data_IF_531998057227
#
_entry.id   IF_531998057227
#
_cell.length_a   1.000
_cell.length_b   1.000
_cell.length_c   1.000
_cell.angle_alpha   90.00
_cell.angle_beta   90.00
_cell.angle_gamma   90.00
#
_symmetry.space_group_name_H-M   'P 1'
#
loop_
_entity.id
_entity.type
_entity.pdbx_description
1 polymer ?
#
# COMPACT_ATOMS: atom_id res chain seq x y z
N UNK A 1 0.28 -2.46 4.52
CA UNK A 1 0.90 -1.48 4.16
C UNK A 1 0.56 0.11 4.70
N UNK A 2 1.45 1.00 4.52
CA UNK A 2 1.34 2.16 4.45
C UNK A 2 1.42 2.95 3.61
N UNK A 3 0.28 4.11 3.05
CA UNK A 3 0.57 4.94 2.09
C UNK A 3 0.14 6.36 2.79
N UNK A 4 1.63 6.81 2.65
CA UNK A 4 1.75 8.54 3.26
C UNK A 4 1.78 9.04 2.03
N UNK A 5 0.57 10.00 2.28
CA UNK A 5 -0.04 11.00 1.35
C UNK A 5 0.62 12.43 1.64
N UNK A 6 1.33 12.75 0.98
CA UNK A 6 1.67 14.30 1.10
C UNK A 6 0.64 15.21 0.91
N UNK A 7 0.75 16.48 2.02
CA UNK A 7 -0.25 17.85 1.80
C UNK A 7 -1.00 18.22 0.24
N UNK A 8 -0.14 18.22 -0.48
CA UNK A 8 -0.40 18.20 -1.86
C UNK A 8 -1.17 17.43 -2.33
N UNK A 9 -0.85 16.15 -2.15
CA UNK A 9 -1.88 15.25 -3.15
C UNK A 9 -3.03 15.24 -2.24
N UNK A 10 -3.19 15.12 -0.57
CA UNK A 10 -4.56 15.32 -0.02
C UNK A 10 -4.94 16.16 -0.64
N UNK A 11 -4.99 17.62 -1.27
CA UNK A 11 -5.47 18.79 -1.52
C UNK A 11 -6.21 18.65 -2.90
N UNK A 12 -5.63 18.14 -3.66
CA UNK A 12 -6.30 17.15 -5.25
C UNK A 12 -7.16 16.55 -4.80
N UNK A 13 -6.99 15.43 -3.56
CA UNK A 13 -8.07 14.47 -3.62
C UNK A 13 -8.97 14.83 -2.72
N UNK A 14 -9.23 16.30 -2.16
CA UNK A 14 -10.38 16.88 -0.92
C UNK A 14 -10.60 17.54 -2.56
N UNK A 15 -10.05 18.53 -3.20
CA UNK A 15 -10.78 19.12 -4.27
C UNK A 15 -11.47 18.35 -5.91
N UNK A 16 -11.24 17.05 -5.70
CA UNK A 16 -11.64 16.48 -6.64
C UNK A 16 -12.56 15.26 -5.70
N UNK A 17 -12.81 15.50 -5.27
CA UNK A 17 -14.14 14.79 -3.71
C UNK A 17 -13.84 13.10 -3.59
N UNK A 18 -12.59 12.85 -3.52
CA UNK A 18 -12.06 11.74 -3.38
C UNK A 18 -12.17 11.47 -2.11
N UNK A 19 -12.66 10.02 -1.37
CA UNK A 19 -12.85 9.35 -0.30
C UNK A 19 -11.61 8.60 -0.35
N UNK A 20 -11.10 8.11 1.10
CA UNK A 20 -10.12 7.14 1.53
C UNK A 20 -10.67 5.98 1.01
N UNK A 21 -11.77 5.62 0.84
CA UNK A 21 -12.39 4.17 0.16
C UNK A 21 -11.80 4.05 -1.38
N UNK A 22 -12.48 5.25 -1.74
CA UNK A 22 -11.97 5.29 -3.53
C UNK A 22 -10.19 5.27 -3.79
N UNK A 23 -9.66 5.95 -2.79
CA UNK A 23 -8.13 6.25 -2.59
C UNK A 23 -7.82 4.58 -2.80
N UNK A 24 -7.68 3.79 -1.49
CA UNK A 24 -7.42 2.41 -1.31
C UNK A 24 -8.29 1.72 -2.09
N UNK A 25 -9.33 1.61 -3.44
CA UNK A 25 -9.90 0.54 -3.90
C UNK A 25 -8.61 0.89 -5.34
N UNK A 26 -8.42 2.53 -5.51
CA UNK A 26 -7.85 2.55 -6.78
C UNK A 26 -6.16 2.04 -6.93
N UNK A 27 -5.50 2.42 -5.30
CA UNK A 27 -3.78 1.50 -5.54
C UNK A 27 -4.45 0.07 -5.67
N UNK A 28 -5.37 -0.55 -5.39
CA UNK A 28 -5.61 -2.00 -5.13
C UNK A 28 -5.39 -2.59 -6.14
N UNK A 29 -6.48 -1.69 -7.06
CA UNK A 29 -6.78 -2.44 -8.43
C UNK A 29 -5.24 -2.10 -9.49
N UNK A 30 -4.61 -1.07 -9.11
CA UNK A 30 -3.15 -0.90 -9.95
C UNK A 30 -1.71 -1.15 -9.48
N UNK A 31 -2.18 -1.63 -8.26
CA UNK A 31 -1.18 -2.57 -7.62
C UNK A 31 -1.10 -4.33 -7.67
N UNK A 32 -0.99 -4.39 -9.02
CA UNK A 32 -0.85 -6.10 -9.55
C UNK A 32 -0.08 -6.21 -10.19
N UNK A 33 0.54 -7.20 -10.22
CA UNK A 33 1.90 -7.29 -10.74
C UNK A 33 1.79 -9.00 -11.13
N UNK A 34 2.53 -9.49 -12.35
CA UNK A 34 2.58 -11.39 -12.84
C UNK A 34 3.62 -11.50 -11.61
N UNK A 35 3.14 -12.62 -11.12
CA UNK A 35 3.92 -13.81 -9.86
C UNK A 35 5.47 -13.58 -10.51
N UNK A 36 5.80 -13.93 -11.71
CA UNK A 36 7.22 -13.79 -12.03
C UNK A 36 8.06 -12.84 -11.89
N UNK A 37 7.47 -11.81 -11.96
CA UNK A 37 8.06 -10.17 -11.63
C UNK A 37 8.25 -10.32 -9.97
N UNK A 38 7.56 -10.45 -8.91
CA UNK A 38 7.91 -10.99 -7.93
C UNK A 38 8.96 -11.83 -7.46
N UNK A 39 8.74 -12.92 -8.23
CA UNK A 39 10.06 -13.71 -7.76
C UNK A 39 11.37 -12.96 -8.70
N UNK A 40 11.23 -12.52 -9.03
CA UNK A 40 12.76 -12.05 -10.04
C UNK A 40 13.50 -10.94 -9.17
N UNK A 41 12.12 -9.95 -8.45
CA UNK A 41 12.85 -8.92 -7.28
C UNK A 41 13.49 -9.63 -6.58
N UNK A 42 12.80 -10.85 -5.88
CA UNK A 42 13.20 -11.79 -4.78
C UNK A 42 14.29 -12.59 -5.61
N UNK A 43 14.98 -12.24 -6.31
CA UNK A 43 16.42 -13.19 -6.73
C UNK A 43 16.44 -14.22 -7.10
N UNK A 44 15.42 -14.66 -7.74
CA UNK A 44 15.06 -16.21 -8.37
C UNK A 44 15.29 -16.26 -9.28
N UNK A 45 16.20 -17.49 -9.93
CA UNK A 45 16.86 -17.10 -11.24
C UNK A 45 15.65 -17.73 -12.00
N UNK A 46 15.91 -17.53 -13.20
CA UNK A 46 14.41 -17.39 -14.33
C UNK A 46 13.97 -19.10 -14.56
N UNK A 47 15.27 -20.04 -14.45
CA UNK A 47 14.78 -21.13 -14.59
C UNK A 47 14.30 -21.71 -13.28
N UNK A 48 13.90 -21.13 -12.48
CA UNK A 48 12.81 -21.03 -11.07
C UNK A 48 11.16 -20.61 -11.15
N UNK A 49 11.20 -19.89 -12.79
CA UNK A 49 9.64 -19.25 -12.64
C UNK A 49 9.64 -19.79 -14.14
N UNK A 50 8.02 -20.44 -13.91
CA UNK A 50 7.39 -21.32 -14.59
C UNK A 50 6.66 -20.36 -15.53
N UNK A 51 6.55 -20.90 -16.34
CA UNK A 51 6.04 -19.61 -17.75
C UNK A 51 4.27 -19.77 -17.73
N UNK A 52 3.94 -20.20 -16.87
CA UNK A 52 2.34 -20.00 -16.12
C UNK A 52 2.36 -18.68 -14.90
N UNK A 53 3.66 -18.28 -14.89
CA UNK A 53 3.81 -17.48 -13.62
C UNK A 53 3.60 -16.15 -14.32
N UNK A 54 3.86 -16.06 -15.50
CA UNK A 54 3.95 -14.63 -16.59
C UNK A 54 2.21 -14.42 -16.70
N UNK A 55 1.69 -15.04 -16.58
CA UNK A 55 0.36 -14.56 -16.77
C UNK A 55 -0.71 -14.69 -15.49
N UNK A 56 -0.10 -15.14 -14.09
CA UNK A 56 -0.46 -14.96 -13.25
C UNK A 56 -0.48 -13.84 -12.33
N UNK A 57 -1.27 -13.08 -12.21
CA UNK A 57 -1.62 -11.71 -11.69
C UNK A 57 -2.14 -11.70 -10.46
N UNK A 58 -0.83 -11.32 -9.37
CA UNK A 58 -1.07 -10.88 -7.89
C UNK A 58 -0.98 -9.59 -7.36
N UNK A 59 -1.86 -9.68 -6.08
CA UNK A 59 -1.51 -8.70 -4.93
C UNK A 59 -0.78 -8.43 -3.79
N UNK A 60 0.20 -7.90 -3.84
CA UNK A 60 0.80 -7.89 -2.40
C UNK A 60 -0.11 -7.37 -1.36
N UNK A 61 -0.87 -6.69 -1.60
CA UNK A 61 -1.82 -6.33 -0.54
C UNK A 61 -3.29 -7.47 -0.62
N UNK A 62 -3.45 -7.98 0.60
CA UNK A 62 -4.29 -9.04 0.73
C UNK A 62 -5.70 -8.18 0.33
N UNK A 63 -6.24 -7.41 0.91
CA UNK A 63 -7.36 -6.28 0.49
C UNK A 63 -6.99 -5.20 0.16
N UNK A 64 -7.65 -4.24 -0.33
CA UNK A 64 -8.04 -2.62 -0.74
C UNK A 64 -8.38 -2.12 1.04
N UNK A 65 -8.49 -2.60 2.18
CA UNK A 65 -9.03 -2.34 3.84
C UNK A 65 -7.34 -2.50 4.43
N UNK A 66 -6.42 -3.65 3.99
CA UNK A 66 -5.04 -3.56 4.28
C UNK A 66 -3.88 -2.75 3.90
N UNK A 67 -4.62 -2.17 3.47
CA UNK A 67 -3.65 -0.20 3.16
C UNK A 67 -3.94 0.29 4.42
N UNK A 68 -3.26 1.44 4.66
CA UNK A 68 -3.32 2.53 5.91
C UNK A 68 -3.24 3.84 5.07
N UNK A 69 -4.34 4.43 4.37
CA UNK A 69 -3.55 5.95 4.40
C UNK A 69 -4.04 6.79 5.17
N UNK A 70 -2.96 7.15 5.04
CA UNK A 70 -2.02 8.57 6.61
C UNK A 70 -2.06 9.81 5.69
N UNK A 71 -1.60 10.98 6.17
CA UNK A 71 -1.07 12.00 5.81
C UNK A 71 0.42 12.67 6.47
N UNK A 72 1.17 13.12 6.26
CA UNK A 72 2.12 13.45 6.99
C UNK A 72 3.20 14.17 5.71
N UNK A 73 4.15 15.16 6.21
CA UNK A 73 5.64 15.97 5.53
C UNK A 73 5.13 16.99 5.63
N UNK A 74 5.51 17.87 4.81
CA UNK A 74 5.37 19.25 5.11
C UNK A 74 5.48 19.91 3.32
N UNK A 75 5.15 21.59 3.04
CA UNK A 75 4.66 22.14 1.94
C UNK A 75 5.98 21.96 0.99
N UNK A 76 6.80 20.72 0.99
CA UNK A 76 7.91 20.81 0.26
C UNK A 76 8.21 19.70 -0.96
N UNK A 77 7.36 19.61 -1.64
CA UNK A 77 8.07 18.77 -2.87
C UNK A 77 6.75 17.96 -3.07
N UNK A 78 5.41 17.50 -2.71
CA UNK A 78 4.59 16.77 -3.22
C UNK A 78 5.00 15.63 -3.65
N UNK A 79 6.06 14.39 -2.75
CA UNK A 79 6.46 13.70 -2.37
C UNK A 79 5.42 12.87 -1.46
N UNK A 80 5.20 11.56 -1.72
CA UNK A 80 4.20 10.64 -0.73
C UNK A 80 5.40 9.57 -1.06
N UNK A 81 4.62 8.62 0.28
CA UNK A 81 5.70 7.04 0.39
C UNK A 81 4.96 6.37 0.58
N UNK A 82 5.16 4.93 0.72
CA UNK A 82 4.73 4.01 0.97
C UNK A 82 5.50 3.13 1.27
N UNK A 83 4.88 2.39 2.67
CA UNK A 83 5.93 1.47 4.00
C UNK A 83 5.77 0.16 3.55
N UNK A 84 6.65 -0.43 3.20
CA UNK A 84 5.65 -1.92 3.23
C UNK A 84 5.73 -2.86 4.82
N UNK A 85 4.73 -3.83 4.79
CA UNK A 85 4.96 -4.28 6.43
C UNK A 85 6.47 -4.87 6.53
N UNK A 86 6.76 -5.06 7.77
CA UNK A 86 7.84 -6.12 8.39
C UNK A 86 7.65 -7.53 7.59
N UNK A 87 8.79 -8.33 7.32
CA UNK A 87 8.89 -9.22 7.40
C UNK A 87 7.40 -10.16 6.10
N UNK A 88 7.49 -9.17 5.27
CA UNK A 88 5.96 -9.46 4.28
C UNK A 88 4.72 -9.26 5.01
N UNK A 89 4.59 -9.05 6.25
CA UNK A 89 3.74 -9.28 7.23
C UNK A 89 3.13 -11.16 7.75
N UNK A 90 4.37 -11.09 7.75
CA UNK A 90 4.10 -13.15 7.81
C UNK A 90 4.37 -13.03 9.64
N UNK A 91 4.88 -12.35 10.08
CA UNK A 91 4.42 -11.68 11.79
C UNK A 91 4.28 -10.52 12.02
N UNK A 92 3.68 -9.30 11.29
CA UNK A 92 3.55 -7.98 11.86
C UNK A 92 2.16 -7.81 11.10
N UNK A 93 1.42 -7.22 11.93
CA UNK A 93 0.17 -6.25 11.72
C UNK A 93 -0.07 -5.10 12.03
N UNK A 94 -0.46 -4.22 10.64
CA UNK A 94 -0.20 -2.69 11.28
C UNK A 94 -1.84 -2.88 11.46
N UNK A 95 -1.75 -1.76 12.95
CA UNK A 95 -2.61 -1.10 13.55
C UNK A 95 -2.62 -0.16 13.83
N UNK A 96 -3.69 0.65 14.68
CA UNK A 96 -4.21 1.90 14.57
C UNK A 96 -4.84 1.94 15.87
N UNK A 97 -4.33 2.71 17.33
CA UNK A 97 -4.86 2.60 17.92
C UNK A 97 -4.34 3.66 18.77
N UNK A 98 -5.94 4.49 19.63
CA UNK A 98 -5.32 5.89 20.36
C UNK A 98 -4.46 5.76 21.14
N UNK A 99 -4.23 7.15 21.59
CA UNK A 99 -2.63 6.99 22.50
C UNK A 99 -3.21 8.12 23.59
N UNK A 100 -3.51 8.13 24.60
CA UNK A 100 -3.48 8.65 25.60
C UNK A 100 -5.52 9.36 25.29
N UNK A 101 -6.05 8.54 24.96
CA UNK A 101 -7.49 9.04 24.83
C UNK A 101 -8.21 7.69 25.86
N UNK A 102 -8.65 8.99 26.79
CA UNK A 102 -9.91 7.71 27.47
C UNK A 102 -11.35 7.87 26.46
N UNK A 103 -11.76 6.85 26.04
CA UNK A 103 -13.07 6.31 25.91
C UNK A 103 -14.03 6.14 26.67
N UNK A 104 -13.54 5.92 27.57
CA UNK A 104 -14.29 5.52 28.95
C UNK A 104 -14.34 6.12 30.49
N UNK A 105 -13.66 7.72 30.39
CA UNK A 105 -13.48 8.86 30.93
C UNK A 105 -14.38 10.01 30.01
#
# INVERSE_FOLDING_TARGET
>A
WVVVLCPEHVTIFKQEGWSKAQIRKAVYTRAIRPVAEFKRLAGFPDSAIAEQEEEIMYHNVATPDDLLIVTAGGKAGGFSAVIPPWAAGADSRAVTRAVGLCIDC
#
